data_IF_672847076441
#
_entry.id   IF_672847076441
#
_cell.length_a   1.000
_cell.length_b   1.000
_cell.length_c   1.000
_cell.angle_alpha   90.00
_cell.angle_beta   90.00
_cell.angle_gamma   90.00
#
_symmetry.space_group_name_H-M   'P 1'
#
loop_
_entity.id
_entity.type
_entity.pdbx_description
1 polymer ?
#
# COMPACT_ATOMS: atom_id res chain seq x y z
N UNK A 1 -6.07 -9.35 16.87
CA UNK A 1 -6.33 -10.40 15.71
C UNK A 1 -5.25 -10.48 15.10
N UNK A 2 -4.07 -10.85 14.38
CA UNK A 2 -3.67 -10.87 13.49
C UNK A 2 -3.29 -10.23 12.32
N UNK A 3 -2.54 -9.35 11.93
CA UNK A 3 -2.29 -8.85 10.90
C UNK A 3 -2.77 -9.27 9.53
N UNK A 4 -2.85 -10.67 9.22
CA UNK A 4 -3.07 -11.25 7.93
C UNK A 4 -4.69 -11.06 8.04
N UNK A 5 -5.86 -10.63 8.42
CA UNK A 5 -6.88 -10.78 8.79
C UNK A 5 -7.75 -8.88 7.98
N UNK A 6 -6.44 -8.28 8.04
CA UNK A 6 -7.11 -6.50 7.64
C UNK A 6 -6.37 -6.31 6.29
N UNK A 7 -5.71 -7.66 5.41
CA UNK A 7 -5.68 -6.92 3.81
C UNK A 7 -6.52 -7.11 3.21
N UNK A 8 -7.16 -6.16 2.65
CA UNK A 8 -8.41 -6.07 1.79
C UNK A 8 -8.60 -6.11 0.21
N UNK A 9 -7.65 -5.63 -0.50
CA UNK A 9 -7.84 -5.40 -2.06
C UNK A 9 -6.10 -5.32 -2.55
N UNK A 10 -5.62 -3.63 -2.19
CA UNK A 10 -4.24 -3.87 -3.01
C UNK A 10 -2.93 -5.56 -2.76
N UNK A 11 -2.62 -5.96 -3.40
CA UNK A 11 -1.35 -6.49 -4.23
C UNK A 11 -0.62 -6.28 -5.10
N UNK A 12 0.42 -6.50 -5.00
CA UNK A 12 1.59 -6.47 -6.37
C UNK A 12 2.79 -7.26 -6.24
N UNK A 13 3.23 -8.01 -6.85
CA UNK A 13 4.17 -8.38 -6.48
C UNK A 13 6.36 -7.74 -7.28
N UNK A 14 6.94 -7.35 -6.73
CA UNK A 14 8.17 -6.87 -7.42
C UNK A 14 8.71 -7.48 -8.79
N UNK A 15 8.78 -6.89 -10.04
CA UNK A 15 9.68 -7.47 -11.13
C UNK A 15 10.69 -8.51 -11.23
N UNK A 16 11.44 -8.84 -9.77
CA UNK A 16 12.22 -9.83 -9.58
C UNK A 16 11.87 -10.96 -8.88
N UNK A 17 10.46 -10.81 -8.43
CA UNK A 17 9.33 -12.24 -8.05
C UNK A 17 10.05 -12.41 -6.35
N UNK A 18 10.69 -11.29 -6.10
CA UNK A 18 11.45 -11.88 -4.65
C UNK A 18 10.82 -10.34 -3.26
N UNK A 19 9.47 -9.48 -3.56
CA UNK A 19 8.66 -9.16 -2.50
C UNK A 19 7.50 -8.75 -3.11
N UNK A 20 6.78 -9.28 -2.10
CA UNK A 20 5.20 -9.36 -1.92
C UNK A 20 4.92 -7.93 -1.20
N UNK A 21 4.38 -7.05 -1.77
CA UNK A 21 3.40 -5.88 -1.94
C UNK A 21 2.03 -6.00 -1.30
N UNK A 22 1.06 -5.57 -0.10
CA UNK A 22 0.06 -5.81 -0.07
C UNK A 22 -0.58 -4.47 1.07
N UNK A 23 -1.67 -4.73 0.87
CA UNK A 23 -2.27 -3.02 1.55
C UNK A 23 -3.52 -3.74 2.76
N UNK A 24 -3.91 -3.00 3.42
CA UNK A 24 -4.96 -2.92 4.49
C UNK A 24 -5.21 -1.48 4.42
N UNK A 25 -6.25 -0.81 4.93
CA UNK A 25 -7.19 0.17 4.78
C UNK A 25 -5.90 1.19 5.68
N UNK A 26 -5.13 0.85 6.18
CA UNK A 26 -4.23 1.90 7.16
C UNK A 26 -2.79 2.16 6.52
N UNK A 27 -2.43 0.88 5.47
CA UNK A 27 -0.78 0.55 5.55
C UNK A 27 -0.69 -0.16 4.08
N UNK A 28 0.46 -0.05 3.60
CA UNK A 28 1.12 -0.60 2.66
C UNK A 28 2.32 -1.18 3.53
N UNK A 29 2.18 -2.73 3.29
CA UNK A 29 3.35 -3.57 3.92
C UNK A 29 4.34 -4.20 2.55
N UNK A 30 5.54 -4.57 2.83
CA UNK A 30 6.41 -5.35 2.27
C UNK A 30 6.63 -6.52 2.95
N UNK A 31 6.49 -7.91 2.17
CA UNK A 31 7.46 -8.87 2.88
C UNK A 31 8.41 -9.48 2.00
N UNK A 32 9.23 -10.47 1.97
CA UNK A 32 9.88 -10.92 1.38
C UNK A 32 9.80 -12.34 0.78
N UNK A 33 9.32 -12.34 -0.29
CA UNK A 33 8.15 -14.00 -1.04
C UNK A 33 9.78 -14.99 -2.01
N UNK A 34 9.24 -15.68 -1.63
CA UNK A 34 9.51 -16.78 -2.05
C UNK A 34 8.78 -17.36 -2.96
N UNK A 35 8.87 -17.35 -4.58
CA UNK A 35 8.04 -17.61 -5.49
C UNK A 35 8.32 -19.49 -5.69
N UNK A 36 9.46 -19.40 -5.73
CA UNK A 36 9.40 -21.21 -6.12
C UNK A 36 8.62 -21.71 -4.95
N UNK A 37 8.97 -21.71 -3.68
CA UNK A 37 8.05 -22.51 -2.62
C UNK A 37 6.75 -21.74 -2.22
N UNK A 38 6.38 -20.41 -2.88
CA UNK A 38 5.41 -19.81 -2.23
C UNK A 38 5.03 -19.17 -1.03
N UNK A 39 6.15 -18.83 -0.30
CA UNK A 39 6.05 -18.61 0.89
C UNK A 39 6.43 -17.09 1.06
N UNK A 40 5.31 -16.34 1.56
CA UNK A 40 5.86 -14.87 2.21
C UNK A 40 6.42 -14.91 3.96
N UNK A 41 7.79 -14.49 4.03
CA UNK A 41 8.43 -14.42 5.18
C UNK A 41 8.30 -13.37 6.10
N UNK A 42 7.96 -13.76 7.77
CA UNK A 42 8.10 -12.50 8.29
C UNK A 42 9.65 -12.27 8.85
N UNK A 43 9.56 -10.47 9.54
CA UNK A 43 8.36 -10.08 9.47
C UNK A 43 7.96 -8.76 8.14
N UNK A 44 6.81 -8.37 8.01
CA UNK A 44 6.98 -7.59 7.31
C UNK A 44 7.62 -5.76 7.51
N UNK A 45 7.83 -5.15 6.45
CA UNK A 45 8.31 -3.65 6.53
C UNK A 45 6.90 -2.85 5.95
N UNK A 46 6.55 -1.72 7.48
CA UNK A 46 6.04 -0.91 6.38
C UNK A 46 6.40 0.49 5.88
N UNK A 47 5.88 0.41 4.86
CA UNK A 47 6.26 1.24 4.08
C UNK A 47 5.46 2.44 3.57
N UNK A 48 4.06 3.07 3.82
CA UNK A 48 3.18 3.55 4.33
C UNK A 48 2.16 3.60 4.74
N UNK A 49 1.54 4.27 5.90
CA UNK A 49 0.86 4.54 7.11
C UNK A 49 -0.11 5.91 6.84
N UNK A 50 -0.72 6.03 7.82
CA UNK A 50 -1.91 6.35 8.46
C UNK A 50 -2.88 7.04 7.19
N UNK A 51 -3.43 6.28 6.59
CA UNK A 51 -4.26 6.03 5.76
C UNK A 51 -5.37 5.24 5.98
N UNK A 52 -6.21 5.43 7.03
CA UNK A 52 -7.11 4.61 7.59
C UNK A 52 -8.24 5.70 7.62
N UNK A 53 -9.85 5.64 6.73
CA UNK A 53 -10.93 6.09 6.41
C UNK A 53 -11.97 5.29 6.48
N UNK A 54 -13.28 5.77 6.46
CA UNK A 54 -14.55 5.00 6.62
C UNK A 54 -15.03 4.79 4.88
N UNK A 55 -15.76 4.10 4.55
CA UNK A 55 -16.21 4.35 3.03
C UNK A 55 -15.44 4.04 2.30
N UNK A 56 -14.75 4.20 1.63
CA UNK A 56 -13.78 4.17 0.54
C UNK A 56 -11.91 3.37 1.03
N UNK A 57 -12.51 2.03 2.19
CA UNK A 57 -10.99 1.26 2.12
C UNK A 57 -10.09 0.85 1.70
N UNK A 58 -10.23 0.58 -0.09
CA UNK A 58 -9.24 -0.38 -0.52
C UNK A 58 -8.12 0.72 -0.55
N UNK A 59 -6.93 0.14 -0.67
CA UNK A 59 -5.75 0.84 -1.16
C UNK A 59 -4.97 0.43 -2.47
N UNK A 60 -5.18 0.60 -3.51
CA UNK A 60 -4.81 -0.04 -4.59
C UNK A 60 -3.96 0.34 -4.76
N UNK A 61 -2.34 -1.09 -5.02
CA UNK A 61 -0.97 -0.76 -5.38
C UNK A 61 -0.82 -0.51 -7.19
N UNK A 62 0.41 -0.42 -7.32
CA UNK A 62 0.94 -0.28 -8.40
C UNK A 62 2.32 0.08 -8.44
N UNK A 63 2.69 -0.68 -9.13
CA UNK A 63 4.60 -0.38 -9.11
C UNK A 63 5.10 -0.06 -10.57
N UNK A 64 5.80 1.19 -10.99
CA UNK A 64 6.27 1.50 -12.11
C UNK A 64 6.67 0.46 -12.75
N UNK A 65 6.61 0.38 -13.83
CA UNK A 65 7.51 -0.56 -14.97
C UNK A 65 8.43 0.70 -15.57
N UNK A 66 8.46 2.16 -15.54
CA UNK A 66 9.13 2.85 -16.09
C UNK A 66 9.98 2.81 -15.12
N UNK A 67 9.89 3.41 -14.24
CA UNK A 67 11.05 4.18 -13.09
C UNK A 67 11.01 2.78 -12.06
N UNK A 68 12.13 1.84 -11.88
CA UNK A 68 11.98 1.06 -10.74
C UNK A 68 11.78 1.86 -9.38
N UNK A 69 11.51 1.25 -8.39
CA UNK A 69 11.53 1.51 -6.93
C UNK A 69 10.07 2.27 -6.76
N UNK A 70 9.13 3.21 -7.76
CA UNK A 70 8.12 3.83 -7.14
C UNK A 70 7.20 3.03 -7.39
N UNK A 71 6.39 3.11 -6.46
CA UNK A 71 4.70 2.77 -5.77
C UNK A 71 4.32 3.62 -5.84
N UNK A 72 2.74 3.09 -6.92
CA UNK A 72 1.52 4.20 -6.51
C UNK A 72 0.54 3.52 -5.32
N UNK A 73 -0.23 4.65 -4.48
CA UNK A 73 -0.78 3.95 -3.84
C UNK A 73 -2.45 5.10 -3.91
N UNK A 74 -3.27 4.17 -4.40
CA UNK A 74 -4.18 4.56 -4.10
C UNK A 74 -5.34 4.74 -3.28
N UNK A 75 -5.66 6.34 -2.72
CA UNK A 75 -6.78 6.42 -1.08
C UNK A 75 -8.22 7.06 -1.62
N UNK A 76 -9.20 6.57 -1.61
CA UNK A 76 -10.54 6.62 -1.80
C UNK A 76 -11.01 7.84 -0.62
N UNK A 77 -12.22 8.19 -1.07
CA UNK A 77 -12.94 8.98 0.14
C UNK A 77 -13.33 8.78 1.01
N UNK A 78 -13.60 9.40 1.88
CA UNK A 78 -14.44 8.98 3.35
C UNK A 78 -15.75 8.53 3.21
N UNK A 79 -16.74 9.30 2.39
CA UNK A 79 -18.33 8.92 2.65
C UNK A 79 -18.29 9.53 1.25
N UNK A 80 -19.85 9.04 0.58
CA UNK A 80 -20.40 9.74 -0.56
C UNK A 80 -19.56 11.34 -1.20
N UNK A 81 -20.24 12.69 -0.40
CA UNK A 81 -19.79 13.22 -0.71
C UNK A 81 -18.64 13.67 0.87
N UNK A 82 -17.28 14.20 0.51
CA UNK A 82 -16.26 14.08 1.33
C UNK A 82 -15.55 15.25 1.14
N UNK A 83 -15.95 16.29 2.62
CA UNK A 83 -15.37 17.59 2.23
C UNK A 83 -14.11 17.79 2.39
N UNK A 84 -13.70 16.84 3.04
CA UNK A 84 -12.04 16.77 3.18
C UNK A 84 -11.32 16.63 2.03
N UNK A 85 -11.15 15.92 1.09
CA UNK A 85 -10.73 15.94 0.01
C UNK A 85 -10.98 17.37 -0.96
N UNK A 86 -11.29 17.96 -0.56
CA UNK A 86 -10.71 19.22 -1.34
C UNK A 86 -9.40 19.95 -1.02
N UNK A 87 -8.45 19.19 0.52
CA UNK A 87 -7.08 19.65 0.89
C UNK A 87 -6.59 18.81 0.77
N UNK A 88 -5.25 18.78 -0.07
CA UNK A 88 -4.70 17.79 -0.42
C UNK A 88 -3.84 17.16 0.99
N UNK A 89 -3.87 17.74 1.87
CA UNK A 89 -2.93 17.29 3.02
C UNK A 89 -3.28 16.31 4.27
N UNK A 90 -4.72 16.29 3.86
CA UNK A 90 -5.87 14.77 4.44
C UNK A 90 -5.65 13.79 4.05
N UNK A 91 -5.11 13.59 2.43
CA UNK A 91 -4.56 12.35 1.98
C UNK A 91 -6.08 12.02 1.15
N UNK A 92 -7.34 12.20 1.58
CA UNK A 92 -8.61 11.77 0.74
C UNK A 92 -8.69 11.57 -1.18
N UNK A 93 -9.11 11.33 -1.43
CA UNK A 93 -9.74 10.94 -2.80
C UNK A 93 -8.47 11.36 -3.72
N UNK A 94 -7.08 10.66 -3.81
CA UNK A 94 -5.94 10.67 -4.68
C UNK A 94 -4.78 9.63 -4.35
N UNK A 95 -4.05 9.30 -5.89
CA UNK A 95 -3.03 8.77 -5.79
C UNK A 95 -1.74 9.46 -5.56
N UNK A 96 -0.82 8.73 -4.81
CA UNK A 96 0.12 9.41 -4.44
C UNK A 96 1.63 8.12 -4.77
N UNK A 97 3.05 8.73 -5.47
CA UNK A 97 4.18 7.78 -5.51
C UNK A 97 4.89 7.93 -4.43
N UNK A 98 5.53 6.99 -4.05
CA UNK A 98 6.51 6.68 -3.32
C UNK A 98 7.50 6.11 -4.22
N UNK A 99 8.80 6.78 -3.57
CA UNK A 99 10.38 5.85 -4.00
C UNK A 99 10.34 5.02 -2.56
N UNK A 100 10.55 3.74 -2.59
CA UNK A 100 10.42 2.18 -1.93
C UNK A 100 12.02 2.51 -1.03
N UNK A 101 13.05 3.29 -2.11
CA UNK A 101 14.58 3.29 -1.59
C UNK A 101 14.72 4.33 -0.39
N UNK A 102 13.99 5.32 -0.67
CA UNK A 102 13.24 6.86 0.31
C UNK A 102 12.64 6.83 1.66
N UNK A 103 11.87 5.44 1.63
CA UNK A 103 11.83 5.56 2.96
C UNK A 103 12.30 4.61 3.78
N UNK A 104 12.19 5.34 5.12
CA UNK A 104 12.77 4.27 6.31
C UNK A 104 12.49 3.46 6.77
N UNK A 105 12.64 2.73 7.47
CA UNK A 105 12.07 1.61 8.44
C UNK A 105 11.06 2.28 9.23
N UNK A 106 9.74 2.25 9.15
CA UNK A 106 8.66 3.25 10.16
C UNK A 106 8.32 1.74 11.12
#
# INVERSE_FOLDING_TARGET
>A
MPLRSKLNHGIVLSPDGKTLYASTVDKVYAWSYDAIEGVVNDPNRTLVANMSNTGHTTRTLLLSNKKPGIIWVSRGSAANIDQDAARQETGHSQLRAFDIGDLGEN
#
